data_IF_352457750849
#
_entry.id   IF_352457750849
#
_cell.length_a   1.000
_cell.length_b   1.000
_cell.length_c   1.000
_cell.angle_alpha   90.00
_cell.angle_beta   90.00
_cell.angle_gamma   90.00
#
_symmetry.space_group_name_H-M   'P 1'
#
loop_
_entity.id
_entity.type
_entity.pdbx_description
1 polymer ?
#
# COMPACT_ATOMS: atom_id res chain seq x y z
N UNK A 1 12.43 68.21 17.00
CA UNK A 1 11.94 68.35 15.44
C UNK A 1 11.14 67.02 15.39
N UNK A 2 11.57 66.23 15.52
CA UNK A 2 11.48 64.39 15.15
C UNK A 2 10.08 64.28 16.16
N UNK A 3 10.09 64.70 17.72
CA UNK A 3 8.90 63.98 18.67
C UNK A 3 8.31 64.71 18.16
N UNK A 4 7.83 66.15 17.51
CA UNK A 4 6.06 67.09 17.52
C UNK A 4 5.92 65.82 16.11
N UNK A 5 7.08 65.89 14.58
CA UNK A 5 6.55 65.18 14.01
C UNK A 5 5.48 63.25 14.18
N UNK A 6 6.16 62.94 14.91
CA UNK A 6 5.77 61.55 15.37
C UNK A 6 4.42 61.82 15.90
N UNK A 7 4.21 62.85 17.28
CA UNK A 7 3.11 63.21 17.93
C UNK A 7 2.18 63.47 16.61
N UNK A 8 2.61 64.31 15.74
CA UNK A 8 1.43 64.90 14.96
C UNK A 8 1.06 63.75 13.51
N UNK A 9 1.88 63.13 13.44
CA UNK A 9 1.25 61.38 12.67
C UNK A 9 0.21 60.68 13.66
N UNK A 10 0.57 60.68 14.51
CA UNK A 10 -0.64 60.12 15.52
C UNK A 10 -2.34 60.72 15.65
N UNK A 11 -2.29 62.17 16.05
CA UNK A 11 -3.54 62.91 16.02
C UNK A 11 -3.68 62.56 14.61
N UNK A 12 -3.24 62.30 13.36
CA UNK A 12 -3.98 61.96 11.95
C UNK A 12 -4.38 60.96 11.62
N UNK A 13 -3.96 59.84 12.29
CA UNK A 13 -4.54 58.66 12.47
C UNK A 13 -5.27 58.16 13.12
N UNK A 14 -5.53 59.03 13.94
CA UNK A 14 -6.94 58.95 15.02
C UNK A 14 -8.00 59.79 14.53
N UNK A 15 -7.63 60.34 13.72
CA UNK A 15 -8.80 61.72 13.26
C UNK A 15 -8.93 60.69 12.22
N UNK A 16 -8.16 60.28 11.49
CA UNK A 16 -8.92 59.26 10.39
C UNK A 16 -9.69 58.15 10.29
N UNK A 17 -9.40 57.67 11.86
CA UNK A 17 -10.00 56.03 11.95
C UNK A 17 -11.11 56.79 12.60
N UNK A 18 -11.50 57.73 13.34
CA UNK A 18 -12.76 58.80 13.64
C UNK A 18 -13.63 58.50 12.70
N UNK A 19 -12.98 59.36 11.43
CA UNK A 19 -13.96 59.14 10.22
C UNK A 19 -14.42 58.43 9.46
N UNK A 20 -13.27 57.20 9.84
CA UNK A 20 -13.67 56.26 8.98
C UNK A 20 -14.97 55.71 9.93
N UNK A 21 -14.91 55.24 10.87
CA UNK A 21 -15.67 54.83 12.12
C UNK A 21 -17.24 55.73 11.88
N UNK A 22 -17.29 56.77 11.65
CA UNK A 22 -18.18 57.60 11.24
C UNK A 22 -19.20 57.19 9.94
N UNK A 23 -18.19 57.11 8.81
CA UNK A 23 -18.49 56.60 7.61
C UNK A 23 -19.07 55.16 7.84
N UNK A 24 -18.86 54.30 8.26
CA UNK A 24 -19.02 52.80 8.21
C UNK A 24 -20.30 52.55 9.32
N UNK A 25 -20.47 53.89 9.73
CA UNK A 25 -21.75 53.88 10.63
C UNK A 25 -22.93 54.52 10.07
N UNK A 26 -22.69 55.44 9.33
CA UNK A 26 -23.74 56.00 8.10
C UNK A 26 -23.80 54.89 7.83
N UNK A 27 -22.83 54.32 6.97
CA UNK A 27 -23.65 53.19 6.04
C UNK A 27 -24.33 51.94 6.24
N UNK A 28 -24.01 51.92 7.37
CA UNK A 28 -24.91 50.74 7.70
C UNK A 28 -26.25 51.46 8.69
N UNK A 29 -26.43 52.42 8.75
CA UNK A 29 -27.90 52.96 9.28
C UNK A 29 -28.07 53.36 7.80
N UNK A 30 -28.00 53.69 6.71
CA UNK A 30 -28.50 53.33 5.17
C UNK A 30 -28.81 52.22 5.00
N UNK A 31 -28.19 51.21 5.54
CA UNK A 31 -28.49 49.73 5.06
C UNK A 31 -29.53 49.31 5.85
N UNK A 32 -29.65 49.74 7.04
CA UNK A 32 -30.49 49.23 7.92
C UNK A 32 -31.76 50.11 7.55
N UNK A 33 -31.98 51.62 7.02
CA UNK A 33 -32.90 52.24 6.92
C UNK A 33 -33.77 51.81 5.39
N UNK A 34 -32.30 50.83 4.01
CA UNK A 34 -32.84 50.80 3.18
C UNK A 34 -33.64 49.19 3.34
N UNK A 35 -33.33 48.55 3.97
CA UNK A 35 -33.51 47.06 4.51
C UNK A 35 -35.12 47.41 5.31
N UNK A 36 -34.87 48.22 5.96
CA UNK A 36 -36.50 48.33 6.37
C UNK A 36 -37.83 49.10 5.89
N UNK A 37 -37.54 50.02 4.51
CA UNK A 37 -38.21 50.21 3.69
C UNK A 37 -38.69 49.19 3.01
N UNK A 38 -37.54 48.38 2.28
CA UNK A 38 -37.67 47.14 1.06
C UNK A 38 -39.00 45.94 2.29
N UNK A 39 -38.79 45.88 3.69
CA UNK A 39 -39.59 44.79 4.27
C UNK A 39 -40.97 45.53 4.64
N UNK A 40 -40.84 47.09 4.57
CA UNK A 40 -42.01 48.00 4.46
C UNK A 40 -43.35 47.51 2.93
N UNK A 41 -42.23 47.89 2.00
CA UNK A 41 -42.89 47.44 0.92
C UNK A 41 -43.48 46.24 0.83
N UNK A 42 -42.82 45.25 1.30
CA UNK A 42 -43.45 43.61 0.92
C UNK A 42 -44.70 43.34 1.82
N UNK A 43 -44.15 44.27 3.15
CA UNK A 43 -45.75 44.07 3.95
C UNK A 43 -47.10 44.58 3.47
N UNK A 44 -46.64 45.75 2.33
CA UNK A 44 -47.86 46.76 1.95
C UNK A 44 -48.59 45.62 0.77
N UNK A 45 -47.53 45.03 0.36
CA UNK A 45 -47.60 44.29 -1.05
C UNK A 45 -48.29 42.97 -0.58
N UNK A 46 -48.07 42.45 -0.05
CA UNK A 46 -48.59 41.29 1.01
C UNK A 46 -50.36 41.59 1.31
N UNK A 47 -50.34 42.84 1.86
CA UNK A 47 -51.82 43.14 2.82
C UNK A 47 -52.92 44.26 1.21
N UNK A 48 -52.38 43.90 0.14
CA UNK A 48 -52.92 44.01 -1.38
C UNK A 48 -53.55 43.05 -1.90
N UNK A 49 -55.13 42.58 -1.64
CA UNK A 49 -55.13 41.63 -2.15
C UNK A 49 -55.33 41.35 -3.45
N UNK A 50 -55.44 42.56 -4.12
CA UNK A 50 -56.03 42.84 -6.02
C UNK A 50 -55.01 42.30 -6.99
N UNK A 51 -53.69 41.89 -6.47
CA UNK A 51 -52.86 41.86 -7.38
C UNK A 51 -52.41 40.40 -8.49
N UNK A 52 -53.64 39.55 -8.42
CA UNK A 52 -53.01 38.45 -9.12
C UNK A 52 -53.63 38.17 -10.51
N UNK A 53 -54.03 39.31 -11.40
CA UNK A 53 -54.33 39.10 -13.15
C UNK A 53 -53.60 39.42 -14.16
N UNK A 54 -52.38 40.08 -13.95
CA UNK A 54 -51.25 40.57 -15.03
C UNK A 54 -50.37 39.94 -14.74
N UNK A 55 -50.14 38.75 -14.82
CA UNK A 55 -48.81 37.78 -14.67
C UNK A 55 -47.59 38.75 -16.33
N UNK A 56 -48.26 38.73 -17.29
CA UNK A 56 -47.22 39.00 -18.78
C UNK A 56 -46.86 40.74 -18.79
N UNK A 57 -47.72 41.18 -18.39
CA UNK A 57 -47.77 42.68 -18.95
C UNK A 57 -46.27 43.39 -17.71
N UNK A 58 -46.86 42.49 -16.15
CA UNK A 58 -45.76 42.67 -15.29
C UNK A 58 -44.09 42.44 -15.85
N UNK A 59 -44.19 41.37 -16.76
CA UNK A 59 -42.75 40.75 -16.90
C UNK A 59 -41.99 42.19 -18.09
N UNK A 60 -42.81 42.37 -19.23
CA UNK A 60 -42.52 43.36 -19.98
C UNK A 60 -42.53 44.60 -19.41
N UNK A 61 -42.85 45.24 -18.06
CA UNK A 61 -42.39 46.58 -17.32
C UNK A 61 -41.91 45.88 -16.23
N UNK A 62 -41.46 45.13 -15.75
CA UNK A 62 -39.99 44.49 -15.25
C UNK A 62 -38.88 44.55 -15.82
N UNK A 63 -39.01 44.51 -17.18
CA UNK A 63 -38.03 44.29 -17.99
C UNK A 63 -37.33 45.74 -18.32
N UNK A 64 -38.71 46.76 -18.61
CA UNK A 64 -37.90 48.20 -18.60
C UNK A 64 -37.89 48.88 -17.33
N UNK A 65 -38.44 48.19 -16.76
CA UNK A 65 -37.72 49.16 -15.21
C UNK A 65 -36.50 48.69 -14.62
N UNK A 66 -36.14 47.75 -15.07
CA UNK A 66 -34.17 47.04 -14.96
C UNK A 66 -33.49 47.74 -15.96
N UNK A 67 -34.01 47.89 -17.17
CA UNK A 67 -33.04 48.83 -18.08
C UNK A 67 -32.48 50.31 -17.18
N UNK A 68 -33.82 50.84 -17.13
CA UNK A 68 -33.79 52.33 -16.40
C UNK A 68 -32.64 51.78 -15.22
N UNK A 69 -33.38 50.87 -14.46
CA UNK A 69 -32.22 50.84 -12.78
C UNK A 69 -31.10 51.02 -13.03
N UNK A 70 -30.47 50.40 -14.69
CA UNK A 70 -28.79 49.98 -14.64
C UNK A 70 -28.52 51.22 -15.08
N UNK A 71 -29.31 52.15 -15.83
CA UNK A 71 -28.82 53.68 -16.07
C UNK A 71 -28.67 54.56 -14.77
N UNK A 72 -28.63 54.22 -13.94
CA UNK A 72 -28.82 54.90 -12.43
C UNK A 72 -27.73 54.32 -11.70
N UNK A 73 -27.03 55.14 -11.30
CA UNK A 73 -26.00 54.18 -9.57
C UNK A 73 -26.53 55.25 -8.56
N UNK A 74 -26.95 53.97 -7.75
CA UNK A 74 -27.39 54.60 -6.89
C UNK A 74 -27.24 55.38 -5.30
N UNK A 75 -25.71 54.96 -5.03
CA UNK A 75 -25.00 55.23 -4.56
C UNK A 75 -23.87 56.48 -4.53
N UNK A 76 -23.62 57.24 -4.33
CA UNK A 76 -22.59 58.63 -4.64
C UNK A 76 -22.08 58.50 -3.31
N UNK A 77 -20.48 58.45 -3.64
CA UNK A 77 -20.04 58.47 -2.30
C UNK A 77 -19.61 60.19 -2.10
N UNK A 78 -19.93 60.24 -1.16
CA UNK A 78 -19.09 61.61 -0.31
C UNK A 78 -17.94 61.92 -0.57
N UNK A 79 -17.60 63.31 -0.55
CA UNK A 79 -16.18 63.67 -0.75
C UNK A 79 -15.02 63.49 0.38
N UNK A 80 -15.53 63.27 1.64
CA UNK A 80 -14.82 62.39 2.66
C UNK A 80 -15.16 61.17 2.86
N UNK A 81 -15.92 60.41 2.21
CA UNK A 81 -16.06 59.14 2.34
C UNK A 81 -14.39 58.73 1.49
N UNK A 82 -13.82 57.65 2.57
CA UNK A 82 -12.42 57.39 2.64
C UNK A 82 -12.62 55.55 1.92
N UNK A 83 -13.84 55.32 1.18
CA UNK A 83 -14.18 54.18 0.39
C UNK A 83 -12.73 53.92 -0.43
N UNK A 84 -12.30 54.83 -1.57
CA UNK A 84 -11.39 54.73 -1.94
C UNK A 84 -9.84 54.05 -1.88
N UNK A 85 -9.82 54.74 -0.66
CA UNK A 85 -8.48 54.19 0.00
C UNK A 85 -8.49 52.83 0.93
N UNK A 86 -9.88 52.37 1.39
CA UNK A 86 -10.17 51.50 2.22
C UNK A 86 -10.28 50.33 0.86
N UNK A 87 -10.80 50.30 0.20
CA UNK A 87 -10.78 49.49 -1.45
C UNK A 87 -9.95 49.08 -1.69
N UNK A 88 -8.98 49.92 -1.98
CA UNK A 88 -7.58 50.14 -2.47
C UNK A 88 -6.46 49.18 -1.63
N UNK A 89 -6.90 49.18 -0.41
CA UNK A 89 -6.00 49.10 0.81
C UNK A 89 -6.15 47.48 0.97
N UNK A 90 -7.69 47.60 1.37
CA UNK A 90 -7.78 46.15 1.69
C UNK A 90 -8.01 44.99 -0.09
N UNK A 91 -8.40 45.23 -1.03
CA UNK A 91 -7.78 44.59 -1.76
C UNK A 91 -6.65 44.38 -2.18
N UNK A 92 -5.59 45.83 -2.52
CA UNK A 92 -4.09 45.36 -2.55
C UNK A 92 -3.52 44.05 -1.23
N UNK A 93 -3.71 44.24 -0.11
CA UNK A 93 -2.98 43.81 0.99
C UNK A 93 -3.89 42.17 0.70
N UNK A 94 -4.86 41.76 0.74
CA UNK A 94 -5.25 40.76 0.31
C UNK A 94 -5.22 40.20 -0.51
N UNK A 95 -4.90 40.46 -1.87
CA UNK A 95 -4.30 40.17 -2.91
C UNK A 95 -2.32 40.10 -2.85
N UNK A 96 -1.88 40.17 -1.58
CA UNK A 96 -0.95 40.38 -1.98
C UNK A 96 -0.16 39.12 -0.49
N UNK A 97 -1.47 38.61 0.15
CA UNK A 97 -1.24 37.59 1.33
C UNK A 97 -1.85 36.63 0.21
N UNK A 98 -2.47 36.77 -0.64
CA UNK A 98 -3.38 35.71 -1.58
C UNK A 98 -2.32 35.04 -2.41
N UNK A 99 -1.27 35.49 -2.66
CA UNK A 99 -0.20 35.41 -4.18
C UNK A 99 0.69 35.03 -3.48
N UNK A 100 1.03 35.31 -1.74
CA UNK A 100 2.02 34.50 -0.82
C UNK A 100 1.66 33.19 -0.91
N UNK A 101 0.68 32.98 -0.35
CA UNK A 101 -0.07 31.64 0.19
C UNK A 101 -0.09 30.95 -1.52
N UNK A 102 -0.36 31.31 -2.42
CA UNK A 102 -0.23 30.45 -3.63
C UNK A 102 0.96 29.90 -3.99
N UNK A 103 2.45 31.30 -3.88
CA UNK A 103 3.46 30.59 -3.96
C UNK A 103 4.07 29.77 -3.16
N UNK A 104 3.83 29.81 -2.01
CA UNK A 104 3.92 28.61 -1.34
C UNK A 104 3.35 27.43 -1.53
N UNK A 105 2.17 27.12 -1.46
CA UNK A 105 1.34 25.96 -2.21
C UNK A 105 2.32 25.27 -3.54
N UNK A 106 2.77 26.08 -4.48
CA UNK A 106 3.41 25.65 -5.67
C UNK A 106 4.68 25.84 -5.49
N UNK A 107 5.16 26.16 -4.82
CA UNK A 107 7.08 25.63 -4.67
C UNK A 107 7.13 24.40 -3.72
N UNK A 108 6.41 23.62 -2.83
CA UNK A 108 5.74 22.50 -2.30
C UNK A 108 5.31 21.92 -2.95
N UNK A 109 4.29 22.37 -3.81
CA UNK A 109 4.22 21.09 -5.30
C UNK A 109 5.32 21.18 -6.38
N UNK A 110 5.77 21.94 -6.56
CA UNK A 110 7.21 21.73 -7.61
C UNK A 110 8.06 20.84 -7.19
N UNK A 111 8.74 20.93 -5.65
CA UNK A 111 9.89 20.36 -5.02
C UNK A 111 9.21 18.77 -5.02
N UNK A 112 7.61 18.47 -4.86
CA UNK A 112 7.33 17.31 -4.26
C UNK A 112 7.26 16.56 -6.28
N UNK A 113 6.95 17.25 -7.20
CA UNK A 113 7.00 17.16 -8.79
C UNK A 113 8.33 16.61 -9.28
N UNK A 114 9.48 17.37 -8.54
CA UNK A 114 10.45 17.17 -9.11
C UNK A 114 11.28 15.88 -8.80
N UNK A 115 10.71 15.57 -7.05
CA UNK A 115 11.06 14.50 -6.79
C UNK A 115 10.80 13.30 -7.01
N UNK A 116 9.31 13.47 -7.73
CA UNK A 116 8.24 12.41 -8.48
C UNK A 116 9.32 11.99 -9.61
N UNK A 117 9.44 12.96 -10.72
CA UNK A 117 9.93 13.03 -11.94
C UNK A 117 11.65 11.48 -11.65
N UNK A 118 12.22 12.43 -11.12
CA UNK A 118 13.89 11.87 -10.59
C UNK A 118 13.66 10.42 -10.54
N UNK A 119 12.18 10.19 -9.24
CA UNK A 119 11.94 8.73 -9.23
C UNK A 119 11.42 7.84 -9.80
N UNK A 120 10.49 8.53 -10.70
CA UNK A 120 9.98 7.33 -12.52
C UNK A 120 11.20 7.79 -13.23
N UNK A 121 12.06 8.59 -13.12
CA UNK A 121 12.95 8.45 -14.24
C UNK A 121 14.08 7.07 -14.05
N UNK A 122 14.60 6.90 -12.80
CA UNK A 122 15.01 5.78 -12.33
C UNK A 122 14.48 4.38 -12.09
N UNK A 123 12.92 4.35 -11.75
CA UNK A 123 12.42 3.18 -12.15
C UNK A 123 12.41 2.96 -13.72
N UNK A 124 11.89 3.91 -14.27
CA UNK A 124 12.50 3.55 -16.16
C UNK A 124 13.57 3.09 -16.30
N UNK A 125 14.86 3.67 -16.01
CA UNK A 125 16.04 2.99 -16.18
C UNK A 125 16.77 1.77 -15.70
N UNK A 126 15.64 0.99 -14.43
CA UNK A 126 15.96 -0.13 -13.95
C UNK A 126 15.09 -1.37 -15.07
N UNK A 127 13.73 -0.81 -14.79
CA UNK A 127 12.98 -1.49 -16.04
C UNK A 127 13.75 -1.85 -17.61
N UNK A 128 14.10 -0.54 -17.92
CA UNK A 128 15.10 -0.56 -19.35
C UNK A 128 16.01 -1.74 -19.05
N UNK A 129 16.91 -1.81 -17.80
CA UNK A 129 17.90 -2.59 -17.67
C UNK A 129 17.52 -4.56 -17.32
N UNK A 130 16.34 -4.42 -16.46
CA UNK A 130 15.98 -5.63 -16.47
C UNK A 130 15.48 -6.11 -17.61
N UNK A 131 14.77 -5.40 -18.62
CA UNK A 131 14.07 -5.86 -20.31
C UNK A 131 15.42 -6.42 -20.47
N UNK A 132 16.77 -5.70 -20.73
CA UNK A 132 17.91 -6.06 -21.57
C UNK A 132 18.31 -7.46 -20.65
N UNK A 133 18.16 -7.71 -19.14
CA UNK A 133 18.65 -9.00 -18.49
C UNK A 133 17.81 -10.40 -19.20
N UNK A 134 16.33 -10.02 -19.39
CA UNK A 134 16.20 -10.47 -19.73
C UNK A 134 15.45 -11.30 -21.11
N UNK A 135 16.05 -10.56 -21.90
CA UNK A 135 16.45 -10.38 -23.53
C UNK A 135 17.44 -11.20 -23.46
N UNK A 136 19.06 -11.23 -22.89
CA UNK A 136 19.67 -11.46 -22.95
C UNK A 136 19.97 -12.74 -22.83
N UNK A 137 19.05 -13.03 -21.35
CA UNK A 137 18.88 -14.18 -20.83
C UNK A 137 17.92 -15.17 -21.40
N UNK A 138 16.85 -14.60 -22.06
CA UNK A 138 15.97 -15.54 -22.97
C UNK A 138 17.17 -16.08 -24.39
N UNK A 139 18.01 -15.18 -24.67
CA UNK A 139 18.81 -15.54 -25.32
C UNK A 139 19.90 -16.63 -25.48
N UNK A 140 20.09 -16.40 -24.35
CA UNK A 140 20.84 -17.23 -24.03
C UNK A 140 20.48 -18.65 -23.42
N UNK A 141 19.04 -18.81 -23.20
CA UNK A 141 18.39 -19.77 -22.65
C UNK A 141 17.99 -21.12 -24.13
N UNK A 142 17.80 -20.08 -24.88
CA UNK A 142 17.12 -20.80 -26.07
C UNK A 142 18.45 -21.56 -26.69
N UNK A 143 20.08 -21.42 -26.58
CA UNK A 143 21.22 -21.60 -27.29
C UNK A 143 21.36 -22.45 -26.01
N UNK A 144 21.03 -23.01 -24.47
CA UNK A 144 21.32 -23.70 -23.31
C UNK A 144 19.69 -24.92 -23.25
N UNK A 145 19.64 -25.71 -23.81
CA UNK A 145 18.94 -26.67 -23.44
C UNK A 145 19.08 -27.14 -21.71
N UNK A 146 18.69 -26.06 -21.01
CA UNK A 146 19.01 -26.34 -19.38
C UNK A 146 17.25 -27.02 -19.60
N UNK A 147 17.53 -28.56 -18.99
CA UNK A 147 16.92 -29.38 -18.73
C UNK A 147 16.16 -29.12 -17.13
N UNK A 148 15.95 -27.93 -16.61
CA UNK A 148 15.46 -27.25 -15.76
C UNK A 148 14.13 -27.82 -15.66
N UNK A 149 13.20 -28.57 -15.81
CA UNK A 149 12.09 -29.15 -15.90
C UNK A 149 11.98 -29.20 -13.99
N UNK A 150 12.00 -28.22 -13.40
CA UNK A 150 11.70 -27.66 -12.31
C UNK A 150 9.74 -28.58 -12.54
N UNK A 151 10.00 -29.69 -11.97
CA UNK A 151 8.68 -30.40 -12.03
C UNK A 151 8.49 -30.20 -10.62
N UNK A 152 6.83 -29.43 -10.74
CA UNK A 152 6.27 -29.37 -8.91
C UNK A 152 5.76 -30.48 -9.27
N UNK A 153 6.43 -31.65 -8.77
CA UNK A 153 5.49 -33.01 -8.63
C UNK A 153 5.07 -32.86 -7.46
N UNK A 154 3.57 -33.26 -7.34
CA UNK A 154 2.88 -33.68 -6.23
C UNK A 154 3.58 -34.58 -5.01
N UNK A 155 3.68 -34.67 -3.82
CA UNK A 155 3.99 -34.82 -2.82
C UNK A 155 3.60 -36.27 -2.97
N UNK A 156 2.53 -37.15 -3.61
CA UNK A 156 2.95 -38.24 -3.88
C UNK A 156 3.47 -38.88 -4.48
N UNK A 157 3.45 -38.07 -5.71
CA UNK A 157 4.44 -38.59 -6.88
C UNK A 157 5.52 -38.37 -6.74
N UNK A 158 6.60 -37.42 -5.59
CA UNK A 158 7.63 -37.77 -5.49
C UNK A 158 8.20 -38.33 -3.96
N UNK A 159 7.05 -38.80 -3.20
CA UNK A 159 7.17 -40.21 -2.32
C UNK A 159 7.52 -41.25 -3.03
N UNK A 160 6.51 -41.36 -3.88
CA UNK A 160 6.72 -42.67 -4.94
C UNK A 160 7.95 -42.77 -5.31
N UNK A 161 8.52 -41.77 -6.41
CA UNK A 161 10.42 -41.57 -6.86
C UNK A 161 10.78 -42.01 -5.82
N UNK A 162 10.83 -41.37 -4.61
CA UNK A 162 12.03 -41.75 -3.50
C UNK A 162 11.84 -42.91 -3.38
N UNK A 163 10.66 -43.74 -3.12
CA UNK A 163 11.13 -45.19 -2.89
C UNK A 163 11.24 -45.79 -4.08
N UNK A 164 10.54 -45.66 -4.87
CA UNK A 164 11.36 -46.50 -6.10
C UNK A 164 13.02 -45.90 -6.36
N UNK A 165 13.78 -44.79 -6.18
CA UNK A 165 14.60 -44.73 -6.16
C UNK A 165 15.59 -45.39 -4.78
N UNK A 166 15.73 -45.50 -3.85
CA UNK A 166 15.92 -46.11 -2.99
C UNK A 166 15.96 -47.75 -2.68
N UNK A 167 14.96 -48.38 -3.68
CA UNK A 167 14.84 -49.63 -4.10
C UNK A 167 15.84 -49.78 -5.36
N UNK A 168 15.70 -48.85 -6.06
CA UNK A 168 16.84 -48.83 -7.07
C UNK A 168 18.51 -48.88 -6.39
N UNK A 169 18.45 -48.10 -5.61
CA UNK A 169 19.76 -47.71 -4.95
C UNK A 169 20.05 -49.25 -4.25
N UNK A 170 19.17 -49.66 -3.44
CA UNK A 170 19.46 -51.08 -2.94
C UNK A 170 19.53 -52.20 -3.64
N UNK A 171 19.11 -52.54 -4.96
CA UNK A 171 19.51 -53.61 -5.59
C UNK A 171 20.97 -53.26 -6.70
N UNK A 172 21.55 -51.85 -6.46
CA UNK A 172 22.84 -52.10 -7.05
C UNK A 172 23.97 -51.53 -6.32
N UNK A 173 23.89 -51.68 -4.84
CA UNK A 173 24.62 -51.35 -3.84
C UNK A 173 24.67 -52.27 -3.23
N UNK A 174 23.64 -52.80 -2.48
CA UNK A 174 23.58 -54.10 -1.32
C UNK A 174 23.24 -55.37 -2.22
N UNK A 175 23.02 -55.90 -3.05
CA UNK A 175 22.97 -56.97 -3.78
C UNK A 175 23.76 -57.16 -5.31
N UNK A 176 24.61 -58.41 -5.19
CA UNK A 176 25.35 -58.26 -5.77
C UNK A 176 24.95 -59.32 -6.54
N UNK A 177 24.35 -59.25 -7.82
CA UNK A 177 24.03 -59.60 -9.18
C UNK A 177 23.55 -61.09 -9.53
N UNK A 178 23.52 -62.15 -8.33
CA UNK A 178 23.41 -63.13 -8.06
C UNK A 178 21.72 -63.37 -8.18
N UNK A 179 20.71 -63.78 -9.22
CA UNK A 179 19.22 -63.51 -9.29
C UNK A 179 18.34 -63.98 -8.81
N UNK A 180 18.72 -65.13 -7.84
CA UNK A 180 17.61 -66.58 -7.33
C UNK A 180 17.74 -66.13 -5.70
N UNK A 181 18.54 -66.16 -4.73
CA UNK A 181 18.80 -65.82 -3.32
C UNK A 181 18.96 -64.53 -2.82
N UNK A 182 18.80 -63.51 -4.04
CA UNK A 182 18.87 -62.26 -3.50
C UNK A 182 17.32 -61.45 -3.87
N UNK A 183 16.05 -62.25 -4.55
CA UNK A 183 15.04 -61.51 -4.95
C UNK A 183 14.36 -61.74 -3.41
N UNK A 184 14.71 -62.91 -2.39
CA UNK A 184 14.27 -62.82 -1.43
C UNK A 184 14.75 -62.03 0.03
N UNK A 185 16.28 -62.17 -0.05
CA UNK A 185 17.08 -60.89 0.38
C UNK A 185 16.49 -59.56 0.26
N UNK A 186 16.16 -59.30 -0.58
CA UNK A 186 15.75 -57.82 -0.81
C UNK A 186 14.24 -57.52 -0.22
N UNK A 187 13.15 -58.28 -0.67
CA UNK A 187 12.06 -58.57 -0.07
C UNK A 187 11.93 -57.93 1.74
N UNK A 188 13.16 -59.26 2.36
CA UNK A 188 13.74 -58.86 3.86
C UNK A 188 13.83 -57.80 3.98
N UNK A 189 15.10 -57.46 3.57
CA UNK A 189 15.83 -55.70 3.60
C UNK A 189 14.85 -54.51 3.36
N UNK A 190 13.57 -54.84 2.56
CA UNK A 190 12.27 -53.67 2.16
C UNK A 190 12.01 -53.69 2.96
N UNK A 191 11.14 -54.68 3.65
CA UNK A 191 10.47 -54.61 4.71
C UNK A 191 10.73 -54.33 6.31
N UNK A 192 12.09 -54.53 6.18
CA UNK A 192 12.97 -53.95 7.31
C UNK A 192 12.73 -52.40 7.37
N UNK A 193 13.35 -51.62 5.91
CA UNK A 193 13.52 -50.52 5.73
C UNK A 193 12.08 -49.84 5.86
N UNK A 194 11.10 -50.30 5.31
CA UNK A 194 9.72 -49.67 5.26
C UNK A 194 9.52 -49.84 6.85
N UNK A 195 9.77 -50.58 7.97
CA UNK A 195 9.60 -50.71 8.67
C UNK A 195 10.41 -49.39 9.61
N UNK A 196 11.45 -49.32 9.42
CA UNK A 196 12.90 -48.04 10.02
C UNK A 196 12.09 -46.81 9.56
N UNK A 197 11.58 -46.73 8.05
CA UNK A 197 11.11 -45.34 7.99
C UNK A 197 9.43 -44.60 8.58
N UNK A 198 8.92 -45.85 8.94
CA UNK A 198 7.60 -45.62 9.70
C UNK A 198 7.51 -45.27 10.64
N UNK A 199 8.82 -45.26 11.58
CA UNK A 199 9.07 -45.21 12.77
C UNK A 199 8.73 -46.84 14.03
N UNK A 200 8.69 -48.16 13.68
CA UNK A 200 7.97 -49.09 14.08
C UNK A 200 8.62 -49.23 15.40
N UNK A 201 7.92 -49.01 16.53
CA UNK A 201 8.66 -48.99 17.74
C UNK A 201 8.82 -50.68 18.18
N UNK A 202 8.22 -51.58 17.29
CA UNK A 202 8.64 -53.15 17.82
C UNK A 202 9.58 -53.42 17.50
N UNK A 203 10.65 -52.68 16.10
CA UNK A 203 11.42 -53.29 15.54
C UNK A 203 13.19 -53.64 16.42
N UNK A 204 13.24 -54.43 16.60
CA UNK A 204 14.52 -55.29 17.41
C UNK A 204 15.99 -55.35 17.10
N UNK A 205 16.33 -55.62 17.55
CA UNK A 205 18.58 -56.09 16.56
C UNK A 205 18.57 -57.58 16.50
N UNK A 206 16.99 -58.58 17.05
CA UNK A 206 16.69 -59.68 17.06
C UNK A 206 16.41 -59.98 15.22
N UNK A 207 15.55 -58.93 15.17
CA UNK A 207 14.52 -59.09 13.31
C UNK A 207 15.90 -58.78 12.13
N UNK A 208 17.15 -58.11 12.82
CA UNK A 208 18.25 -58.32 11.83
C UNK A 208 19.31 -59.54 12.20
N UNK A 209 18.78 -60.14 12.91
CA UNK A 209 19.15 -61.76 13.05
C UNK A 209 18.91 -63.08 13.06
N UNK A 210 17.28 -63.03 12.93
CA UNK A 210 16.77 -64.13 12.93
C UNK A 210 16.42 -64.77 11.45
N UNK A 211 16.78 -63.76 10.06
CA UNK A 211 16.45 -63.99 8.87
C UNK A 211 17.51 -65.04 8.16
N UNK A 212 17.10 -65.95 7.16
CA UNK A 212 17.94 -66.38 6.36
C UNK A 212 19.20 -65.87 5.81
N UNK A 213 18.82 -64.51 5.57
CA UNK A 213 20.23 -63.84 5.17
C UNK A 213 20.63 -63.26 5.89
N UNK A 214 21.22 -63.33 6.75
CA UNK A 214 21.92 -62.76 8.03
C UNK A 214 23.15 -62.00 7.78
N UNK A 215 23.58 -62.21 6.28
CA UNK A 215 25.01 -61.57 5.66
C UNK A 215 24.45 -60.16 5.15
N UNK A 216 23.26 -59.90 4.49
CA UNK A 216 23.17 -58.56 3.68
C UNK A 216 21.96 -58.16 5.00
N UNK A 217 21.52 -58.52 5.80
CA UNK A 217 20.76 -57.55 6.80
C UNK A 217 22.02 -57.01 7.99
N UNK A 218 23.09 -57.84 7.86
CA UNK A 218 23.71 -56.88 9.31
C UNK A 218 24.94 -56.32 8.76
N UNK A 219 25.25 -56.04 7.05
CA UNK A 219 25.85 -55.07 5.99
C UNK A 219 24.73 -54.17 6.24
N UNK A 220 23.17 -54.14 6.31
CA UNK A 220 22.39 -53.03 6.35
C UNK A 220 22.47 -52.24 7.48
N UNK A 221 22.43 -52.96 8.96
CA UNK A 221 22.88 -52.45 9.95
C UNK A 221 24.09 -51.56 10.56
N UNK A 222 25.20 -52.67 10.22
CA UNK A 222 26.28 -51.89 10.27
C UNK A 222 26.59 -50.19 9.25
N UNK A 223 26.04 -50.63 7.98
CA UNK A 223 26.11 -49.56 7.20
C UNK A 223 25.13 -48.16 8.05
N UNK A 224 24.08 -48.56 8.31
CA UNK A 224 23.10 -47.54 9.21
C UNK A 224 23.71 -46.86 10.42
N UNK A 225 24.22 -48.09 11.22
CA UNK A 225 25.42 -47.50 12.43
C UNK A 225 26.32 -46.50 12.03
N UNK A 226 27.16 -47.02 10.94
CA UNK A 226 28.09 -46.11 10.70
C UNK A 226 27.60 -44.56 9.84
N UNK A 227 27.03 -44.91 9.42
CA UNK A 227 26.32 -43.66 8.90
C UNK A 227 25.61 -42.83 9.69
N UNK A 228 25.20 -43.20 11.46
CA UNK A 228 25.08 -42.51 12.23
C UNK A 228 23.36 -41.99 11.92
N UNK A 229 22.53 -42.98 11.21
CA UNK A 229 21.31 -42.74 10.79
C UNK A 229 20.30 -43.45 11.77
N UNK A 230 20.96 -44.18 12.72
CA UNK A 230 20.28 -45.14 13.53
C UNK A 230 20.47 -45.00 15.05
N UNK A 231 19.55 -44.51 15.73
CA UNK A 231 19.64 -45.39 17.16
C UNK A 231 19.65 -46.57 18.12
N UNK A 232 20.42 -46.68 18.70
CA UNK A 232 20.09 -48.15 19.44
C UNK A 232 19.57 -47.64 21.09
N UNK A 233 18.34 -47.96 21.18
CA UNK A 233 17.68 -47.44 22.80
C UNK A 233 18.55 -48.91 23.34
N UNK A 234 18.77 -48.05 24.63
CA UNK A 234 19.25 -48.67 25.75
C UNK A 234 18.52 -49.72 26.76
N UNK A 235 18.71 -50.80 26.11
CA UNK A 235 17.83 -52.14 26.61
C UNK A 235 18.85 -53.03 26.60
N UNK A 236 18.40 -54.13 26.92
CA UNK A 236 19.25 -56.00 27.45
C UNK A 236 19.71 -56.29 25.89
N UNK A 237 20.74 -56.81 26.31
CA UNK A 237 21.31 -57.44 24.83
C UNK A 237 21.01 -57.73 23.71
N UNK A 238 19.83 -58.57 23.78
CA UNK A 238 19.14 -59.57 22.84
C UNK A 238 16.93 -58.54 22.34
N UNK A 239 16.84 -57.22 23.28
CA UNK A 239 15.62 -56.38 23.01
C UNK A 239 16.00 -55.45 22.26
N UNK A 240 16.75 -55.11 21.85
CA UNK A 240 17.64 -53.41 21.47
C UNK A 240 16.68 -53.11 20.69
N UNK A 241 16.05 -52.02 20.90
CA UNK A 241 14.74 -51.19 19.55
C UNK A 241 15.96 -50.52 18.55
N UNK A 242 15.47 -50.67 17.95
CA UNK A 242 16.30 -49.92 16.74
C UNK A 242 15.47 -48.74 16.38
N UNK A 243 16.05 -47.57 16.39
CA UNK A 243 14.85 -46.49 16.08
C UNK A 243 16.27 -45.58 14.78
N UNK A 244 15.13 -45.14 13.79
CA UNK A 244 16.10 -44.07 12.42
C UNK A 244 15.78 -43.07 13.37
N UNK A 245 16.70 -42.18 12.94
CA UNK A 245 17.16 -40.94 13.53
C UNK A 245 15.72 -40.05 13.24
N UNK A 246 14.80 -39.12 13.97
CA UNK A 246 14.25 -38.00 13.59
C UNK A 246 14.78 -37.04 12.69
N UNK A 247 14.10 -36.93 11.59
CA UNK A 247 14.79 -36.23 10.47
C UNK A 247 13.47 -35.28 10.44
N UNK A 248 12.50 -35.01 10.44
CA UNK A 248 11.38 -34.10 10.89
C UNK A 248 11.21 -33.67 11.91
N UNK A 249 12.49 -33.80 13.00
CA UNK A 249 12.45 -32.97 13.98
C UNK A 249 13.26 -31.81 14.00
N UNK A 250 12.28 -30.79 14.06
CA UNK A 250 13.05 -28.98 13.74
C UNK A 250 13.44 -28.48 14.83
N UNK A 251 13.08 -29.46 16.45
CA UNK A 251 13.53 -28.74 17.10
C UNK A 251 15.28 -28.47 17.67
N UNK A 252 15.59 -26.70 16.77
CA UNK A 252 16.92 -26.54 16.79
C UNK A 252 17.94 -27.02 17.00
N UNK A 253 18.97 -26.97 16.12
CA UNK A 253 20.11 -26.93 15.38
C UNK A 253 20.45 -25.65 15.25
#
# INVERSE_FOLDING_TARGET
MREKLVGAKEEWYEAYIKSLTTHIENKKYFLKKAQDTIKELQREKENDETRNELAEEEKAKREAIWEEFLNKPLLFPERSDPIGLSLATSSLTMRSASSMDVIKVMKDNCTNMKSMVTYQRKINENLSLLLESMNSSATTTIESDSNETNIYKDVHTRNKELWDNIQSIMKQYLFDSDENEDALACEAVWDILKRLVNYDPTLTFADFKFSSHRETLMKLYRLLLKGHLVVPSTGHTNSRSVQLIDFLDTDVS
#
